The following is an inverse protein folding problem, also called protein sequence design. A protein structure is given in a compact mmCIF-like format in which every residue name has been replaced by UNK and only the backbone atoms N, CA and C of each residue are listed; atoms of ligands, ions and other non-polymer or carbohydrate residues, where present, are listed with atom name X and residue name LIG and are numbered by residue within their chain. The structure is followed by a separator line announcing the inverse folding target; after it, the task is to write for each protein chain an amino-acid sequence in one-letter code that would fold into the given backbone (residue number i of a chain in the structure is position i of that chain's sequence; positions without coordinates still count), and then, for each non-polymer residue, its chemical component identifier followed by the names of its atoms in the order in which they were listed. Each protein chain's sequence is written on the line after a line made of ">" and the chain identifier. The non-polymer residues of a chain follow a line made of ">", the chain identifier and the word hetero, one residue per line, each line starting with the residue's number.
data_IF_117303447831
#
_entry.id   IF_117303447831
#
_cell.length_a   1.000
_cell.length_b   1.000
_cell.length_c   1.000
_cell.angle_alpha   90.00
_cell.angle_beta   90.00
_cell.angle_gamma   90.00
#
_symmetry.space_group_name_H-M   'P 1'
#
loop_
_entity.id
_entity.type
_entity.pdbx_description
1 polymer ?
#
# COMPACT_ATOMS: atom_id res chain seq x y z
N UNK A 1 -16.95 15.65 12.84
CA UNK A 1 -17.32 16.57 12.28
C UNK A 1 -18.36 15.86 11.23
N UNK A 2 -19.41 16.44 11.08
CA UNK A 2 -21.03 16.26 10.20
C UNK A 2 -20.14 16.88 9.06
N UNK A 3 -20.53 15.84 7.60
CA UNK A 3 -20.19 16.87 6.28
C UNK A 3 -20.79 17.35 6.13
N UNK A 4 -21.14 18.66 5.18
CA UNK A 4 -21.56 19.62 4.66
C UNK A 4 -22.90 19.34 4.06
N UNK A 5 -24.23 19.70 4.24
CA UNK A 5 -25.44 19.12 4.36
C UNK A 5 -25.78 17.83 3.21
N UNK A 6 -24.81 18.50 1.88
CA UNK A 6 -24.47 18.06 0.82
C UNK A 6 -23.94 16.44 0.52
N UNK A 7 -23.12 16.14 1.42
CA UNK A 7 -22.01 14.97 1.28
C UNK A 7 -22.38 14.04 2.47
N UNK A 8 -23.35 13.43 2.33
CA UNK A 8 -24.46 12.95 3.38
C UNK A 8 -23.82 11.43 4.11
N UNK A 9 -22.15 10.47 2.87
CA UNK A 9 -21.77 9.52 3.30
C UNK A 9 -20.09 9.19 3.19
N UNK A 10 -19.66 8.83 3.62
CA UNK A 10 -18.35 8.12 3.38
C UNK A 10 -18.40 6.84 2.40
N UNK A 11 -18.07 6.76 1.73
CA UNK A 11 -18.12 5.51 0.51
C UNK A 11 -17.26 4.06 1.50
N UNK A 12 -16.11 4.88 2.39
CA UNK A 12 -14.80 3.72 2.22
C UNK A 12 -14.04 4.56 3.14
N UNK A 13 -12.94 3.36 4.20
CA UNK A 13 -11.99 4.41 4.33
C UNK A 13 -10.50 3.41 5.12
N UNK A 14 -9.90 3.88 5.71
CA UNK A 14 -8.63 2.45 6.10
C UNK A 14 -8.56 3.40 7.72
N UNK A 15 -8.75 2.68 8.45
CA UNK A 15 -8.78 2.60 10.27
C UNK A 15 -7.44 1.40 10.93
N UNK A 16 -6.74 2.71 11.45
CA UNK A 16 -5.62 2.07 12.06
C UNK A 16 -5.53 2.32 13.52
N UNK A 17 -5.29 1.39 14.54
CA UNK A 17 -5.36 2.06 16.05
C UNK A 17 -3.64 2.39 16.72
N UNK A 18 -3.58 3.28 17.47
CA UNK A 18 -2.39 3.82 17.79
C UNK A 18 -2.19 4.72 19.25
N UNK A 19 -2.06 3.99 20.39
CA UNK A 19 -2.03 4.76 21.73
C UNK A 19 -3.59 5.38 21.97
N UNK A 20 -4.26 4.63 22.19
CA UNK A 20 -5.87 4.64 22.30
C UNK A 20 -6.57 5.46 21.31
N UNK A 21 -6.26 6.02 19.83
CA UNK A 21 -6.74 6.53 18.74
C UNK A 21 -6.88 6.08 17.87
N UNK A 22 -8.14 5.92 17.14
CA UNK A 22 -8.44 5.29 15.70
C UNK A 22 -7.70 6.26 14.88
N UNK A 23 -7.05 6.31 14.20
CA UNK A 23 -6.42 6.84 12.79
C UNK A 23 -7.47 6.49 11.47
N UNK A 24 -8.48 7.05 11.35
CA UNK A 24 -9.23 6.47 10.05
C UNK A 24 -9.33 7.64 8.96
N UNK A 25 -8.63 7.25 8.00
CA UNK A 25 -8.87 7.51 6.61
C UNK A 25 -9.88 7.58 5.65
N UNK A 26 -10.73 8.61 4.93
CA UNK A 26 -11.54 8.44 4.42
C UNK A 26 -11.71 9.51 3.34
N UNK A 27 -12.76 9.33 2.53
CA UNK A 27 -12.88 10.05 1.21
C UNK A 27 -14.96 10.28 0.94
N UNK A 28 -15.41 11.78 0.71
CA UNK A 28 -16.47 11.77 0.68
C UNK A 28 -16.94 11.32 -0.85
N UNK A 29 -18.30 10.91 -0.82
CA UNK A 29 -18.97 10.00 -2.06
C UNK A 29 -18.72 11.27 -3.30
N UNK A 30 -18.75 12.50 -2.91
CA UNK A 30 -19.18 13.71 -3.69
C UNK A 30 -17.78 14.83 -4.43
N UNK A 31 -16.48 14.25 -3.24
CA UNK A 31 -15.63 15.50 -3.40
C UNK A 31 -14.18 14.07 -3.03
N UNK A 32 -13.43 14.10 -4.34
CA UNK A 32 -12.29 13.28 -4.28
C UNK A 32 -11.16 13.89 -4.81
N UNK A 33 -11.10 15.31 -4.64
CA UNK A 33 -9.85 16.01 -5.01
C UNK A 33 -9.07 15.87 -3.89
N UNK A 34 -9.36 15.34 -2.60
CA UNK A 34 -8.71 15.35 -1.55
C UNK A 34 -9.10 14.30 -1.00
N UNK A 35 -8.59 13.75 0.34
CA UNK A 35 -9.03 12.98 1.47
C UNK A 35 -9.03 13.62 2.54
N UNK A 36 -9.77 13.10 3.90
CA UNK A 36 -9.73 13.31 5.52
C UNK A 36 -8.85 12.21 6.00
N UNK A 37 -8.03 12.63 7.29
CA UNK A 37 -8.30 11.48 8.39
C UNK A 37 -8.80 11.76 9.60
N UNK A 38 -9.21 11.30 10.02
CA UNK A 38 -9.79 11.85 11.72
C UNK A 38 -8.91 10.78 12.41
N UNK A 39 -8.85 11.40 13.60
CA UNK A 39 -8.41 11.55 15.39
C UNK A 39 -9.37 11.06 16.18
N UNK A 40 -10.04 9.68 16.42
CA UNK A 40 -11.00 9.33 17.07
C UNK A 40 -10.50 9.08 18.08
N UNK A 41 -10.85 8.85 19.22
CA UNK A 41 -10.70 8.59 20.68
C UNK A 41 -11.08 7.38 20.60
N UNK A 42 -11.09 6.06 20.74
CA UNK A 42 -11.01 5.09 21.34
C UNK A 42 -11.96 4.21 22.35
N UNK A 43 -11.85 5.23 23.39
CA UNK A 43 -12.28 4.69 24.49
C UNK A 43 -13.90 5.49 24.29
N UNK A 44 -14.17 6.18 24.18
CA UNK A 44 -15.59 6.84 23.85
C UNK A 44 -16.28 7.06 22.18
N UNK A 45 -15.40 7.09 21.19
CA UNK A 45 -15.54 7.41 19.71
C UNK A 45 -15.39 8.78 19.55
N UNK A 46 -15.65 9.45 20.10
CA UNK A 46 -14.98 10.81 20.02
C UNK A 46 -14.04 11.39 18.46
N UNK A 47 -14.48 12.05 17.66
CA UNK A 47 -13.81 12.67 17.19
C UNK A 47 -13.19 13.74 17.49
N UNK A 48 -11.84 13.75 18.32
CA UNK A 48 -11.12 14.83 18.43
C UNK A 48 -10.76 15.68 17.58
N UNK A 49 -10.24 15.08 16.02
CA UNK A 49 -9.46 15.76 15.26
C UNK A 49 -9.96 15.61 14.05
N UNK A 50 -10.13 16.27 12.52
CA UNK A 50 -9.94 15.88 11.21
C UNK A 50 -9.27 16.38 10.35
N UNK A 51 -8.39 16.11 9.93
CA UNK A 51 -7.49 16.90 8.66
C UNK A 51 -7.40 16.30 7.39
N UNK A 52 -7.46 17.78 6.59
CA UNK A 52 -7.46 17.66 5.61
C UNK A 52 -6.59 17.29 4.72
N UNK A 53 -6.00 16.63 3.65
CA UNK A 53 -4.93 15.88 2.67
C UNK A 53 -5.26 16.33 1.32
N UNK A 54 -4.41 17.44 0.86
CA UNK A 54 -4.66 17.36 -0.70
C UNK A 54 -3.18 16.76 -1.84
N UNK A 55 -2.23 16.37 -1.17
CA UNK A 55 -1.27 16.19 -1.93
C UNK A 55 -1.56 14.27 -2.82
N UNK A 56 -2.54 14.25 -2.27
CA UNK A 56 -3.41 12.76 -3.13
C UNK A 56 -4.86 13.14 -2.93
N UNK A 57 -5.16 12.43 -3.96
CA UNK A 57 -6.83 12.54 -3.96
C UNK A 57 -7.26 11.41 -3.00
N UNK A 58 -6.97 10.62 -2.97
CA UNK A 58 -7.34 9.34 -2.31
C UNK A 58 -6.48 8.92 -1.50
N UNK A 59 -6.67 8.13 -0.37
CA UNK A 59 -6.18 6.76 0.44
C UNK A 59 -6.07 5.42 -0.87
N UNK A 60 -5.11 4.86 -0.53
CA UNK A 60 -5.32 3.47 -1.41
C UNK A 60 -6.26 2.45 -0.57
N UNK A 61 -7.24 2.14 -1.59
CA UNK A 61 -8.19 0.74 -0.81
C UNK A 61 -9.85 1.74 -1.28
N UNK A 62 -9.97 2.85 -1.51
CA UNK A 62 -11.56 3.23 -1.57
C UNK A 62 -12.29 3.05 -2.25
N UNK A 63 -12.72 1.65 -2.78
CA UNK A 63 -13.54 0.83 -2.98
C UNK A 63 -14.04 -0.22 -2.42
N UNK A 64 -12.87 -0.53 -1.39
CA UNK A 64 -13.31 -1.81 -0.80
C UNK A 64 -12.91 -1.50 0.77
N UNK A 65 -11.53 -0.48 1.26
CA UNK A 65 -11.14 -1.14 2.33
C UNK A 65 -9.63 -1.51 2.36
N UNK A 66 -9.21 -1.97 3.80
CA UNK A 66 -8.47 -2.97 3.64
C UNK A 66 -9.15 -4.15 3.80
N UNK A 67 -9.89 -4.93 2.90
CA UNK A 67 -10.73 -6.01 2.98
C UNK A 67 -9.23 -7.23 3.68
N UNK A 68 -8.63 -7.08 2.10
CA UNK A 68 -7.92 -8.38 1.97
C UNK A 68 -6.27 -7.69 2.42
N UNK A 69 -5.78 -6.27 2.03
CA UNK A 69 -4.87 -5.83 1.84
C UNK A 69 -4.14 -4.68 2.94
N UNK A 70 -2.69 -5.17 2.73
CA UNK A 70 -2.40 -3.98 3.87
C UNK A 70 -1.73 -2.77 3.33
N UNK A 71 -2.53 -1.13 2.97
CA UNK A 71 -2.55 -0.37 2.64
C UNK A 71 -1.46 0.79 3.09
N UNK A 72 -1.40 0.24 4.89
CA UNK A 72 -0.50 1.45 5.50
C UNK A 72 0.06 0.20 6.27
N UNK A 73 1.01 1.25 7.64
CA UNK A 73 1.61 0.17 8.42
C UNK A 73 2.23 1.05 9.25
N UNK A 74 2.73 0.82 10.48
CA UNK A 74 3.48 1.47 11.63
C UNK A 74 4.87 1.08 11.44
N UNK A 75 5.91 2.48 11.58
CA UNK A 75 7.64 1.90 11.74
C UNK A 75 7.76 1.38 13.27
N UNK A 76 8.62 0.25 13.77
CA UNK A 76 8.63 0.14 15.06
C UNK A 76 8.99 1.63 15.79
N UNK A 77 9.34 2.82 15.42
CA UNK A 77 9.69 4.13 15.43
C UNK A 77 7.99 4.98 16.08
N UNK A 78 6.68 4.45 15.55
CA UNK A 78 6.18 4.41 15.79
C UNK A 78 5.05 5.40 14.61
N UNK A 79 5.63 6.09 13.47
CA UNK A 79 5.41 6.97 12.42
C UNK A 79 4.43 5.35 11.32
N UNK A 80 3.23 6.84 11.14
CA UNK A 80 2.68 5.77 10.26
C UNK A 80 2.40 6.01 8.61
N UNK A 81 2.36 5.77 8.12
CA UNK A 81 2.52 5.53 6.69
C UNK A 81 1.25 4.99 5.78
N UNK A 82 0.77 6.07 5.05
CA UNK A 82 -0.99 5.17 4.45
C UNK A 82 -0.40 5.71 3.03
N UNK A 83 -0.37 4.34 1.93
CA UNK A 83 -0.13 4.60 0.59
C UNK A 83 -1.59 5.41 0.16
N UNK A 84 -1.10 6.17 -0.88
CA UNK A 84 -2.66 6.95 -1.45
C UNK A 84 -1.86 6.92 -2.91
N UNK A 85 -3.45 7.54 -3.74
CA UNK A 85 -3.55 7.21 -5.39
C UNK A 85 -3.97 8.58 -5.84
N UNK A 86 -3.44 9.08 -7.15
CA UNK A 86 -4.35 10.33 -7.36
C UNK A 86 -4.67 10.00 -9.07
N UNK A 87 -5.48 9.84 -9.58
CA UNK A 87 -5.58 9.36 -10.99
C UNK A 87 -4.83 10.48 -11.92
N UNK A 88 -4.27 9.80 -13.21
CA UNK A 88 -3.75 10.59 -14.21
C UNK A 88 -4.19 11.21 -14.72
N UNK A 89 -3.42 12.56 -15.29
CA UNK A 89 -3.90 13.50 -15.67
C UNK A 89 -4.40 12.96 -17.52
N UNK A 90 -5.54 12.98 -17.68
CA UNK A 90 -6.18 12.63 -19.13
C UNK A 90 -6.74 11.03 -18.67
N UNK A 91 -6.71 10.19 -17.97
CA UNK A 91 -6.92 9.17 -17.43
C UNK A 91 -8.48 8.48 -18.36
N UNK A 92 -8.67 7.58 -18.78
CA UNK A 92 -9.89 7.19 -20.04
C UNK A 92 -10.51 6.48 -18.39
N UNK A 93 -10.05 6.20 -17.41
CA UNK A 93 -10.53 5.88 -15.69
C UNK A 93 -9.90 5.85 -14.60
N UNK A 94 -10.82 5.18 -13.77
CA UNK A 94 -10.21 5.71 -12.55
C UNK A 94 -9.25 5.16 -11.90
N UNK A 95 -9.02 4.16 -12.50
CA UNK A 95 -7.81 2.90 -13.00
C UNK A 95 -6.72 3.23 -12.92
N UNK A 96 -6.67 4.31 -13.41
CA UNK A 96 -4.99 4.96 -14.45
C UNK A 96 -4.80 5.84 -13.11
N UNK A 97 -4.17 5.24 -12.08
CA UNK A 97 -3.43 5.97 -10.85
C UNK A 97 -1.90 6.30 -10.86
N UNK A 98 -1.18 6.98 -10.06
CA UNK A 98 -0.23 6.81 -9.57
C UNK A 98 0.01 7.01 -7.97
N UNK A 99 0.74 6.49 -7.22
CA UNK A 99 0.82 6.17 -6.00
C UNK A 99 1.54 7.50 -5.21
N UNK A 100 1.42 7.26 -3.69
CA UNK A 100 2.21 8.41 -2.96
C UNK A 100 2.21 7.62 -2.00
N UNK A 101 3.02 7.86 -0.87
CA UNK A 101 3.19 7.22 0.68
C UNK A 101 3.30 8.51 1.24
N UNK A 102 2.24 8.32 2.77
CA UNK A 102 2.01 10.08 3.25
C UNK A 102 2.24 9.22 4.87
N UNK A 103 2.89 10.36 5.28
CA UNK A 103 3.64 10.35 6.55
C UNK A 103 2.84 11.02 8.05
N UNK A 104 2.68 10.10 9.23
CA UNK A 104 2.14 11.11 10.45
C UNK A 104 3.11 10.76 11.35
N UNK A 105 4.13 11.38 12.18
CA UNK A 105 4.84 11.32 12.86
C UNK A 105 4.42 10.34 14.33
N UNK A 106 4.82 9.62 14.95
CA UNK A 106 4.54 9.44 16.19
C UNK A 106 4.45 10.26 17.14
N UNK A 107 2.61 10.43 17.56
CA UNK A 107 2.21 11.66 18.35
C UNK A 107 1.60 12.62 18.21
N UNK A 108 1.97 12.75 16.45
CA UNK A 108 0.87 13.83 15.99
C UNK A 108 0.17 13.64 15.22
N UNK A 109 -1.11 14.71 15.36
CA UNK A 109 -2.29 14.79 14.94
C UNK A 109 -2.51 15.85 13.29
N UNK A 110 -1.65 15.42 12.67
CA UNK A 110 -1.45 15.66 11.41
C UNK A 110 -0.34 15.46 10.14
N UNK A 111 -0.67 15.39 9.19
CA UNK A 111 0.40 14.47 8.53
C UNK A 111 1.40 15.60 8.17
N UNK A 112 2.54 14.77 7.92
CA UNK A 112 3.90 15.27 7.94
C UNK A 112 3.72 16.18 6.84
N UNK A 113 4.19 17.35 6.68
CA UNK A 113 4.37 18.26 5.07
C UNK A 113 5.46 18.29 4.96
N UNK A 114 6.87 18.11 5.33
CA UNK A 114 8.10 17.59 4.56
C UNK A 114 7.97 16.09 4.13
N UNK A 115 7.49 15.50 4.23
CA UNK A 115 7.70 13.91 3.51
C UNK A 115 6.32 13.72 2.68
N UNK A 116 7.00 13.15 1.57
CA UNK A 116 5.83 12.71 0.70
C UNK A 116 7.27 11.17 -0.15
N UNK A 117 7.13 9.93 0.34
CA UNK A 117 7.13 8.93 -0.65
C UNK A 117 6.69 8.63 -1.73
N UNK A 118 7.46 7.82 -2.69
CA UNK A 118 6.99 7.17 -3.78
C UNK A 118 6.46 8.57 -4.61
N UNK A 119 8.11 9.24 -5.02
CA UNK A 119 7.47 10.24 -5.74
C UNK A 119 7.72 10.05 -7.21
N UNK A 120 7.02 9.21 -7.92
CA UNK A 120 7.32 8.74 -9.42
C UNK A 120 6.06 9.09 -9.65
N UNK A 121 6.15 9.40 -10.96
CA UNK A 121 4.93 9.97 -12.15
C UNK A 121 3.90 8.57 -12.38
N UNK A 122 4.56 7.39 -12.53
CA UNK A 122 3.58 6.18 -12.71
C UNK A 122 3.79 5.26 -11.51
N UNK A 123 2.89 4.18 -12.29
CA UNK A 123 2.95 3.12 -11.05
C UNK A 123 1.70 3.13 -9.77
N UNK A 124 0.81 2.28 -9.61
CA UNK A 124 -0.20 2.52 -8.37
C UNK A 124 0.75 2.09 -7.31
N UNK A 125 0.69 2.27 -5.97
CA UNK A 125 0.96 1.35 -4.66
C UNK A 125 -0.33 0.67 -4.31
N UNK A 126 -0.84 -0.92 -4.50
CA UNK A 126 -1.43 -1.40 -4.39
C UNK A 126 -1.26 -1.78 -2.93
N UNK A 127 -0.14 -2.31 -2.68
CA UNK A 127 0.01 -2.88 -1.00
C UNK A 127 1.45 -2.16 -0.27
N UNK A 128 1.12 -2.03 1.01
CA UNK A 128 2.84 -1.28 1.48
C UNK A 128 2.77 -1.90 3.23
N UNK A 129 3.92 -2.46 3.01
CA UNK A 129 4.63 -3.08 4.27
C UNK A 129 5.58 -2.16 4.94
N UNK A 130 5.55 -2.40 6.35
CA UNK A 130 7.07 -2.05 7.23
C UNK A 130 8.06 -3.17 6.70
N UNK A 131 8.94 -2.95 6.34
CA UNK A 131 10.44 -3.94 6.06
C UNK A 131 11.31 -3.44 7.46
N UNK A 132 11.30 -2.07 7.73
CA UNK A 132 12.17 -1.71 8.88
C UNK A 132 11.80 -0.12 9.00
N UNK A 133 12.66 0.41 9.91
CA UNK A 133 12.41 1.94 10.08
C UNK A 133 12.43 2.68 9.29
N UNK A 134 13.89 2.28 8.06
CA UNK A 134 13.85 2.89 6.74
C UNK A 134 13.21 2.78 5.14
N UNK A 135 12.73 1.29 5.70
CA UNK A 135 12.21 0.47 4.08
C UNK A 135 10.98 0.20 4.48
N UNK A 136 10.20 0.06 3.20
CA UNK A 136 8.72 -0.44 2.54
C UNK A 136 9.26 -1.08 1.88
N UNK A 137 8.06 -2.24 1.92
CA UNK A 137 7.81 -3.18 0.98
C UNK A 137 6.56 -2.72 0.06
N UNK A 138 6.74 -2.64 -1.36
CA UNK A 138 5.53 -2.18 -1.57
C UNK A 138 4.92 -3.19 -2.97
N UNK A 139 3.99 -3.66 -3.08
CA UNK A 139 3.85 -3.85 -4.34
C UNK A 139 3.04 -3.11 -5.15
N UNK A 140 3.34 -3.32 -6.63
CA UNK A 140 2.69 -1.84 -7.43
C UNK A 140 2.43 -2.12 -8.49
N UNK A 141 1.21 -1.57 -8.80
CA UNK A 141 0.71 -1.81 -9.97
C UNK A 141 1.13 -0.54 -11.41
N UNK A 142 1.56 -1.07 -12.41
CA UNK A 142 2.41 0.36 -13.25
C UNK A 142 2.70 -0.75 -14.74
N UNK A 143 1.52 -0.56 -15.80
CA UNK A 143 1.08 -1.11 -16.81
C UNK A 143 2.47 -1.33 -17.79
N UNK A 144 2.89 0.43 -17.49
CA UNK A 144 3.71 0.85 -18.58
C UNK A 144 4.95 0.40 -17.82
N UNK A 145 5.82 0.37 -16.77
CA UNK A 145 6.88 -0.36 -16.55
C UNK A 145 6.92 -2.03 -16.87
N UNK A 146 5.80 -2.71 -16.77
CA UNK A 146 5.98 -4.24 -16.95
C UNK A 146 5.83 -4.15 -18.90
N UNK A 147 5.30 -3.55 -19.57
CA UNK A 147 5.14 -3.33 -21.03
C UNK A 147 3.65 -4.04 -21.19
N UNK A 148 2.77 -4.15 -20.15
CA UNK A 148 1.61 -4.84 -19.97
C UNK A 148 1.09 -4.19 -20.94
N UNK A 149 -0.38 -4.66 -21.45
CA UNK A 149 -1.32 -4.10 -22.51
C UNK A 149 -2.44 -2.92 -21.97
N UNK A 150 -2.49 -3.49 -20.51
CA UNK A 150 -3.34 -2.40 -19.77
C UNK A 150 -3.29 -2.38 -18.23
N UNK A 151 -4.16 -1.77 -17.62
CA UNK A 151 -4.74 -1.85 -16.05
C UNK A 151 -5.45 -3.24 -15.70
N UNK A 152 -5.69 -3.61 -14.74
CA UNK A 152 -6.61 -4.46 -14.54
C UNK A 152 -5.67 -6.26 -13.94
N UNK A 153 -6.17 -7.46 -14.33
CA UNK A 153 -5.99 -8.44 -13.94
C UNK A 153 -4.67 -8.66 -15.02
N UNK A 154 -3.88 -8.21 -15.91
CA UNK A 154 -2.92 -8.31 -16.47
C UNK A 154 -1.32 -8.37 -15.60
N UNK A 155 -0.31 -8.91 -15.74
CA UNK A 155 1.06 -9.15 -15.17
C UNK A 155 1.48 -8.38 -15.35
N UNK A 156 0.87 -7.20 -14.30
CA UNK A 156 1.63 -5.59 -14.72
C UNK A 156 1.62 -5.28 -12.97
N UNK A 157 2.01 -5.76 -12.36
CA UNK A 157 2.34 -5.52 -10.94
C UNK A 157 3.76 -6.52 -10.19
N UNK A 158 4.15 -5.74 -9.83
CA UNK A 158 5.68 -6.21 -9.04
C UNK A 158 6.10 -6.01 -7.69
N UNK A 159 6.93 -6.35 -7.05
CA UNK A 159 7.51 -5.59 -6.33
C UNK A 159 9.03 -4.81 -5.68
N UNK A 160 8.95 -3.91 -5.25
CA UNK A 160 10.29 -2.92 -4.72
C UNK A 160 9.84 -2.69 -3.17
N UNK A 161 11.06 -2.18 -2.90
CA UNK A 161 11.59 -1.45 -2.01
C UNK A 161 11.77 -0.39 -1.99
N UNK A 162 10.92 0.48 -1.31
CA UNK A 162 11.15 2.21 -1.20
C UNK A 162 12.22 2.41 0.10
N UNK A 163 13.31 3.45 -0.24
CA UNK A 163 13.81 3.81 0.65
C UNK A 163 12.88 5.05 1.61
N UNK A 164 12.83 4.57 2.47
CA UNK A 164 11.87 6.00 3.05
C UNK A 164 12.04 6.98 3.83
N UNK A 165 13.90 7.03 3.78
CA UNK A 165 14.67 8.64 3.58
C UNK A 165 14.92 8.95 2.07
N UNK A 166 15.44 8.47 1.24
CA UNK A 166 16.28 8.82 0.21
C UNK A 166 14.99 9.21 -0.97
N UNK A 167 14.07 8.09 -0.83
CA UNK A 167 12.59 7.99 -1.89
C UNK A 167 13.15 7.20 -3.13
N UNK A 168 14.93 6.31 -2.94
CA UNK A 168 15.19 4.91 -3.63
C UNK A 168 13.95 3.98 -3.90
N UNK A 169 13.53 3.97 -5.24
CA UNK A 169 12.80 2.50 -5.06
C UNK A 169 13.44 1.22 -5.91
N UNK A 170 13.65 0.07 -5.56
CA UNK A 170 14.66 -0.72 -6.00
C UNK A 170 13.31 -2.49 -6.04
N UNK A 171 13.65 -1.97 -7.49
CA UNK A 171 12.61 -3.69 -7.55
C UNK A 171 13.74 -4.63 -6.84
N UNK A 172 12.87 -5.80 -6.37
CA UNK A 172 13.39 -7.21 -5.69
C UNK A 172 13.86 -8.06 -6.44
N UNK A 173 14.98 -8.47 -6.39
CA UNK A 173 15.62 -9.27 -7.54
C UNK A 173 16.12 -10.35 -6.85
N UNK A 174 16.06 -11.49 -7.57
CA UNK A 174 17.05 -12.87 -7.29
C UNK A 174 18.06 -13.43 -8.14
N UNK A 175 18.83 -13.66 -7.89
CA UNK A 175 20.19 -13.73 -8.69
C UNK A 175 20.20 -12.94 -9.97
N UNK A 176 20.35 -11.87 -9.47
CA UNK A 176 20.65 -10.54 -10.25
C UNK A 176 19.54 -10.40 -11.51
N UNK A 177 18.20 -10.84 -11.02
CA UNK A 177 16.89 -10.55 -12.22
C UNK A 177 16.08 -10.09 -11.42
N UNK A 178 15.25 -9.22 -12.13
CA UNK A 178 13.76 -8.51 -11.33
C UNK A 178 13.15 -9.93 -11.08
N UNK A 179 12.60 -10.16 -10.48
CA UNK A 179 11.22 -10.69 -9.48
C UNK A 179 10.18 -10.42 -10.63
N UNK A 180 9.55 -12.09 -11.29
CA UNK A 180 8.53 -11.65 -12.66
C UNK A 180 7.40 -11.34 -12.11
N UNK A 181 6.74 -10.55 -13.23
CA UNK A 181 5.44 -9.64 -12.76
C UNK A 181 4.14 -10.13 -12.74
N UNK A 182 3.01 -10.18 -11.89
CA UNK A 182 2.26 -10.74 -10.95
C UNK A 182 1.49 -10.34 -11.87
N UNK A 183 0.05 -11.10 -11.47
CA UNK A 183 -1.59 -10.27 -12.32
C UNK A 183 -2.05 -10.02 -10.90
N UNK A 184 -2.88 -8.83 -11.01
CA UNK A 184 -4.40 -8.51 -9.97
C UNK A 184 -3.81 -7.83 -8.93
N UNK A 185 -5.08 -7.60 -8.74
CA UNK A 185 -4.30 -6.27 -7.57
C UNK A 185 -5.14 -6.67 -6.15
N UNK A 186 -6.17 -7.14 -5.70
CA UNK A 186 -6.97 -7.79 -5.15
C UNK A 186 -6.47 -8.60 -4.28
N UNK A 187 -5.16 -8.58 -3.74
CA UNK A 187 -4.68 -9.25 -3.66
C UNK A 187 -3.40 -8.93 -1.92
N UNK A 188 -3.07 -9.44 -0.98
CA UNK A 188 -1.63 -9.50 -0.09
C UNK A 188 -1.22 -11.07 0.22
N UNK A 189 -0.33 -10.90 -0.78
CA UNK A 189 0.62 -12.12 -1.09
C UNK A 189 2.00 -11.68 -0.92
N UNK A 190 1.79 -10.65 0.30
CA UNK A 190 3.39 -10.47 0.48
C UNK A 190 3.11 -10.92 3.20
N UNK A 191 3.97 -11.40 3.09
CA UNK A 191 4.40 -11.23 4.58
C UNK A 191 5.17 -11.12 5.48
N UNK A 192 5.63 -9.58 6.08
CA UNK A 192 6.71 -9.70 7.03
C UNK A 192 6.15 -9.89 8.07
N UNK A 193 7.76 -10.98 8.86
CA UNK A 193 7.76 -11.73 9.97
C UNK A 193 9.08 -12.07 10.26
N UNK A 194 8.89 -11.29 11.42
CA UNK A 194 10.61 -10.99 12.00
C UNK A 194 11.61 -10.56 10.91
N UNK A 195 12.72 -11.11 10.74
CA UNK A 195 13.84 -10.44 10.11
C UNK A 195 13.10 -10.86 8.30
N UNK A 196 12.34 -11.33 8.07
CA UNK A 196 11.65 -11.95 6.75
C UNK A 196 10.31 -11.12 5.76
N UNK A 197 10.62 -11.24 5.07
CA UNK A 197 9.47 -10.52 3.67
C UNK A 197 8.91 -11.89 3.16
N UNK A 198 7.55 -12.63 3.12
CA UNK A 198 7.81 -13.76 2.32
C UNK A 198 6.46 -13.05 1.50
N UNK A 199 7.44 -13.09 -0.09
CA UNK A 199 6.85 -13.16 -1.49
C UNK A 199 6.16 -13.86 -2.31
N UNK A 200 5.02 -13.61 -2.04
CA UNK A 200 4.28 -13.98 -3.17
C UNK A 200 4.27 -13.68 -4.57
N UNK A 201 4.73 -14.93 -5.57
CA UNK A 201 4.67 -13.88 -7.07
C UNK A 201 3.91 -15.10 -8.18
N UNK A 202 2.97 -14.48 -8.94
CA UNK A 202 1.74 -15.19 -9.65
C UNK A 202 2.08 -14.24 -11.30
N UNK A 203 3.46 -15.43 -11.82
CA UNK A 203 3.64 -14.65 -12.93
C UNK A 203 3.10 -15.64 -14.59
N UNK A 204 2.84 -15.36 -15.37
CA UNK A 204 2.75 -15.80 -16.25
C UNK A 204 2.82 -17.11 -16.87
N UNK A 205 4.10 -16.99 -17.66
CA UNK A 205 4.82 -18.13 -18.21
C UNK A 205 5.84 -18.90 -17.21
N UNK A 206 5.33 -18.76 -15.57
CA UNK A 206 6.48 -19.76 -14.82
C UNK A 206 5.49 -20.31 -13.80
N UNK A 207 5.95 -20.40 -13.03
CA UNK A 207 5.40 -21.38 -11.78
C UNK A 207 5.21 -20.75 -10.59
N UNK A 208 3.98 -20.69 -10.29
CA UNK A 208 3.75 -19.34 -8.98
C UNK A 208 4.89 -19.91 -7.60
N UNK A 209 5.21 -19.00 -7.09
CA UNK A 209 6.25 -19.53 -6.04
C UNK A 209 6.93 -18.35 -4.84
N UNK A 210 6.82 -18.70 -3.69
CA UNK A 210 7.23 -17.87 -2.94
C UNK A 210 8.77 -17.60 -2.97
N UNK A 211 9.33 -16.05 -3.33
CA UNK A 211 10.80 -15.64 -2.62
C UNK A 211 10.46 -14.51 -1.13
N UNK A 212 11.80 -15.52 -0.33
CA UNK A 212 11.77 -15.30 0.78
C UNK A 212 13.19 -13.97 0.62
N UNK A 213 12.70 -12.93 1.24
CA UNK A 213 13.25 -11.64 1.49
C UNK A 213 14.07 -11.61 3.20
N UNK A 214 15.29 -11.51 2.99
CA UNK A 214 16.04 -11.39 4.39
C UNK A 214 16.13 -9.84 4.30
N UNK A 215 15.78 -9.33 5.50
CA UNK A 215 15.44 -7.91 5.69
C UNK A 215 16.81 -7.22 6.44
N UNK A 216 17.71 -8.44 7.37
CA UNK A 216 18.96 -7.46 7.76
C UNK A 216 20.17 -7.69 6.12
N UNK A 217 19.81 -8.92 5.25
CA UNK A 217 21.12 -8.95 4.71
C UNK A 217 20.89 -7.96 3.23
N UNK A 218 19.75 -8.62 3.09
CA UNK A 218 18.83 -7.97 1.84
C UNK A 218 18.87 -8.92 0.36
N UNK A 219 19.29 -10.12 0.80
CA UNK A 219 19.04 -11.81 0.33
C UNK A 219 18.30 -12.11 0.17
N UNK A 220 18.17 -12.33 -0.91
CA UNK A 220 16.72 -13.16 -1.74
C UNK A 220 16.84 -14.43 -2.09
N UNK A 221 15.93 -15.57 -1.19
CA UNK A 221 16.15 -17.55 -1.56
C UNK A 221 14.80 -17.29 -2.25
N UNK A 222 14.35 -18.40 -2.95
CA UNK A 222 13.41 -19.44 -3.86
C UNK A 222 13.07 -19.46 -2.59
N UNK A 223 11.48 -20.10 -2.34
CA UNK A 223 10.83 -20.97 -1.19
C UNK A 223 10.23 -21.95 -2.11
N UNK A 224 8.81 -22.17 -1.95
CA UNK A 224 8.07 -22.97 -1.98
C UNK A 224 7.28 -22.71 -3.33
N UNK A 225 7.36 -23.50 -4.30
CA UNK A 225 7.06 -23.45 -5.78
C UNK A 225 5.31 -24.81 -5.22
N UNK A 226 4.26 -23.69 -5.71
CA UNK A 226 2.93 -24.52 -5.99
C UNK A 226 3.00 -25.41 -7.09
N UNK A 227 1.69 -25.95 -7.32
CA UNK A 227 1.18 -26.93 -8.34
C UNK A 227 0.61 -25.70 -9.24
N UNK A 228 0.89 -26.27 -10.30
CA UNK A 228 0.70 -25.34 -11.82
C UNK A 228 -1.57 -25.53 -11.42
N UNK A 229 -1.29 -24.19 -11.93
CA UNK A 229 -3.06 -23.89 -11.87
C UNK A 229 -3.14 -23.05 -10.71
N UNK A 230 -2.61 -23.42 -9.40
CA UNK A 230 -3.03 -22.60 -8.27
C UNK A 230 -2.27 -21.27 -8.24
N UNK A 231 -2.84 -20.15 -7.56
CA UNK A 231 -2.11 -19.23 -7.60
C UNK A 231 -1.86 -18.50 -6.05
N UNK A 232 -1.54 -17.64 -5.68
CA UNK A 232 -1.45 -16.91 -4.47
C UNK A 232 -2.62 -15.96 -4.47
N UNK A 233 -3.61 -15.57 -3.39
CA UNK A 233 -4.38 -14.15 -3.13
C UNK A 233 -3.99 -13.93 -1.72
N UNK A 234 -3.98 -14.54 -0.82
CA UNK A 234 -3.44 -14.27 0.51
C UNK A 234 -2.08 -15.23 1.03
N UNK A 235 -1.09 -14.55 1.76
CA UNK A 235 -0.24 -15.10 2.67
C UNK A 235 -0.70 -14.59 3.82
N UNK A 236 -0.89 -15.11 5.00
CA UNK A 236 -1.19 -15.03 6.77
C UNK A 236 0.15 -15.40 7.23
N UNK A 237 0.72 -15.34 8.32
CA UNK A 237 1.02 -15.46 9.01
C UNK A 237 -0.03 -16.57 10.28
N UNK A 238 -0.07 -17.37 10.60
CA UNK A 238 -0.92 -18.36 11.54
C UNK A 238 -0.12 -18.43 13.24
N UNK A 239 -0.55 -17.59 13.77
CA UNK A 239 -0.11 -17.49 15.48
C UNK A 239 -0.55 -19.04 16.04
N UNK A 240 0.47 -19.50 16.43
CA UNK A 240 -0.09 -21.15 17.78
C UNK A 240 -0.28 -20.32 18.49
#
# INVERSE_FOLDING_TARGET
>A
PAPPDKDKFNTSGIANYRDGKILYAFVYNNERSYFQLAFINAADMKTEKVVKETRAEFMAGTAYGELLQHKSFFTPNGDYYLACNSVNAGAKSSTQQHGALLRIKKGATEFDKSYRGYNHPKGKIVTADCLSPTKALLYIQDPEHTGAKGWGADYNCYYAILDLTTDQLTEIQYNGTNLPFSSGTFSQRSLVLGNKAYIGVNPKDAPTCIYIYDIPSGQVTKGMIIAKGYHFERIVGIEE
#
